data_IF_762386525946
#
_entry.id   IF_762386525946
#
_cell.length_a   1.000
_cell.length_b   1.000
_cell.length_c   1.000
_cell.angle_alpha   90.00
_cell.angle_beta   90.00
_cell.angle_gamma   90.00
#
_symmetry.space_group_name_H-M   'P 1'
#
loop_
_entity.id
_entity.type
_entity.pdbx_description
1 polymer ?
#
# COMPACT_ATOMS: atom_id res chain seq x y z
N UNK A 1 -10.48 -59.63 16.78
CA UNK A 1 -10.70 -58.46 15.45
C UNK A 1 -11.10 -56.70 16.48
N UNK A 2 -12.11 -56.68 17.16
CA UNK A 2 -11.93 -54.94 18.04
C UNK A 2 -10.63 -54.58 18.53
N UNK A 3 -9.60 -55.36 18.82
CA UNK A 3 -7.85 -54.69 19.60
C UNK A 3 -7.74 -54.37 18.49
N UNK A 4 -7.28 -55.35 17.13
CA UNK A 4 -6.57 -54.64 16.41
C UNK A 4 -7.09 -53.37 15.43
N UNK A 5 -7.93 -52.65 15.83
CA UNK A 5 -8.48 -51.73 15.31
C UNK A 5 -8.72 -50.83 15.76
N UNK A 6 -8.61 -50.61 16.99
CA UNK A 6 -8.23 -49.76 18.21
C UNK A 6 -6.24 -49.49 18.01
N UNK A 7 -5.79 -50.89 18.33
CA UNK A 7 -4.59 -50.03 18.02
C UNK A 7 -3.77 -49.48 16.54
N UNK A 8 -4.73 -49.86 15.77
CA UNK A 8 -4.74 -49.46 14.08
C UNK A 8 -5.08 -47.93 14.11
N UNK A 9 -5.84 -48.02 14.80
CA UNK A 9 -6.64 -46.30 14.99
C UNK A 9 -5.58 -45.49 15.55
N UNK A 10 -5.12 -45.97 16.85
CA UNK A 10 -4.32 -45.68 17.80
C UNK A 10 -2.83 -45.16 17.27
N UNK A 11 -2.16 -45.68 16.54
CA UNK A 11 -1.20 -45.90 16.08
C UNK A 11 -1.36 -44.43 14.72
N UNK A 12 -2.40 -44.70 13.69
CA UNK A 12 -2.58 -43.31 12.45
C UNK A 12 -2.74 -42.27 13.26
N UNK A 13 -3.60 -42.14 14.45
CA UNK A 13 -3.72 -40.97 15.48
C UNK A 13 -2.42 -40.28 15.26
N UNK A 14 -1.99 -41.16 16.47
CA UNK A 14 -0.38 -40.76 17.09
C UNK A 14 0.80 -40.46 15.56
N UNK A 15 0.51 -40.99 14.48
CA UNK A 15 1.26 -40.59 13.92
C UNK A 15 1.29 -39.08 13.25
N UNK A 16 -0.30 -39.02 12.42
CA UNK A 16 -1.32 -37.61 12.29
C UNK A 16 -0.30 -36.49 13.33
N UNK A 17 -0.49 -37.13 14.81
CA UNK A 17 -0.46 -36.18 16.07
C UNK A 17 1.05 -35.40 15.59
N UNK A 18 2.29 -36.57 15.93
CA UNK A 18 3.70 -36.70 15.39
C UNK A 18 3.73 -35.66 13.99
N UNK A 19 2.89 -35.55 12.93
CA UNK A 19 3.41 -35.22 11.54
C UNK A 19 3.00 -33.46 11.72
N UNK A 20 2.23 -33.63 12.49
CA UNK A 20 1.13 -31.79 12.85
C UNK A 20 2.44 -31.41 13.99
N UNK A 21 2.84 -31.93 14.49
CA UNK A 21 3.57 -31.35 15.74
C UNK A 21 4.80 -31.13 15.08
N UNK A 22 5.39 -31.95 14.21
CA UNK A 22 6.62 -31.74 13.70
C UNK A 22 6.65 -30.79 12.44
N UNK A 23 6.14 -30.43 11.46
CA UNK A 23 5.56 -29.66 10.83
C UNK A 23 5.32 -28.34 11.16
N UNK A 24 4.47 -28.42 12.71
CA UNK A 24 4.01 -27.28 13.10
C UNK A 24 5.67 -26.45 13.67
N UNK A 25 6.42 -27.12 14.45
CA UNK A 25 7.63 -26.76 14.67
C UNK A 25 8.78 -26.76 13.85
N UNK A 26 9.04 -27.34 12.35
CA UNK A 26 9.82 -26.74 11.34
C UNK A 26 9.09 -25.37 11.41
N UNK A 27 8.05 -25.11 11.19
CA UNK A 27 7.28 -23.84 10.16
C UNK A 27 7.74 -22.85 11.26
N UNK A 28 7.64 -23.21 12.31
CA UNK A 28 7.29 -22.01 13.60
C UNK A 28 8.92 -21.81 13.64
N UNK A 29 9.77 -22.28 13.77
CA UNK A 29 11.38 -22.14 13.75
C UNK A 29 11.83 -21.80 12.18
N UNK A 30 11.15 -21.70 11.46
CA UNK A 30 11.81 -20.61 9.99
C UNK A 30 11.36 -19.50 9.85
N UNK A 31 9.74 -19.53 10.58
CA UNK A 31 9.20 -17.97 10.70
C UNK A 31 10.19 -17.31 11.56
N UNK A 32 10.35 -17.69 12.55
CA UNK A 32 11.48 -17.24 13.71
C UNK A 32 12.61 -16.63 13.24
N UNK A 33 13.05 -17.46 12.48
CA UNK A 33 14.28 -16.95 12.07
C UNK A 33 14.30 -15.67 11.06
N UNK A 34 12.55 -15.15 10.45
CA UNK A 34 12.70 -14.28 9.40
C UNK A 34 12.56 -12.79 10.46
N UNK A 35 12.60 -12.64 11.91
CA UNK A 35 12.23 -11.50 12.16
C UNK A 35 13.92 -11.81 13.34
N UNK A 36 13.88 -10.59 13.35
CA UNK A 36 14.98 -10.15 14.15
C UNK A 36 14.63 -10.03 15.39
N UNK A 37 15.58 -10.12 16.36
CA UNK A 37 15.93 -9.20 17.71
C UNK A 37 16.15 -7.66 18.38
N UNK A 38 15.35 -6.70 18.95
CA UNK A 38 16.07 -5.25 19.25
C UNK A 38 17.36 -5.47 19.09
N UNK A 39 18.17 -6.05 19.52
CA UNK A 39 20.06 -6.08 19.58
C UNK A 39 20.18 -6.28 18.39
N UNK A 40 19.98 -7.30 17.73
CA UNK A 40 20.38 -6.85 16.20
C UNK A 40 20.18 -6.25 15.07
N UNK A 41 19.78 -4.99 15.21
CA UNK A 41 19.35 -3.71 14.51
C UNK A 41 19.71 -2.95 15.34
N UNK A 42 20.58 -2.07 14.73
CA UNK A 42 21.28 -0.79 15.34
C UNK A 42 19.65 0.30 15.66
N UNK A 43 19.69 0.54 17.00
CA UNK A 43 18.74 1.68 17.23
C UNK A 43 18.10 2.30 16.38
N UNK A 44 16.90 2.94 16.16
CA UNK A 44 16.54 3.61 14.81
C UNK A 44 16.38 3.74 13.39
N UNK A 45 17.11 1.98 13.22
CA UNK A 45 17.19 1.57 11.75
C UNK A 45 15.84 0.48 11.62
N UNK A 46 16.12 0.30 10.47
CA UNK A 46 15.38 -1.33 9.81
C UNK A 46 16.53 -1.89 9.60
N UNK A 47 15.84 -3.48 9.49
CA UNK A 47 16.90 -4.28 8.90
C UNK A 47 17.28 -4.45 7.07
N UNK A 48 17.93 -3.95 6.59
CA UNK A 48 18.16 -3.99 5.33
C UNK A 48 18.18 -5.78 4.76
N UNK A 49 17.90 -6.52 5.14
CA UNK A 49 18.53 -7.73 4.82
C UNK A 49 16.87 -8.51 4.42
N UNK A 50 16.91 -9.46 3.07
CA UNK A 50 16.09 -9.98 2.39
C UNK A 50 15.02 -10.83 3.05
N UNK A 51 13.94 -11.13 3.27
CA UNK A 51 13.62 -12.93 4.09
C UNK A 51 13.73 -14.14 2.96
N UNK A 52 13.85 -13.68 1.61
CA UNK A 52 14.31 -14.96 0.91
C UNK A 52 15.16 -14.03 -0.11
N UNK A 53 15.97 -14.95 -0.82
CA UNK A 53 16.86 -14.71 -1.23
C UNK A 53 16.61 -14.41 -2.64
N UNK A 54 17.28 -13.40 -3.88
CA UNK A 54 17.18 -13.31 -5.50
C UNK A 54 16.03 -13.98 -6.08
N UNK A 55 16.82 -15.12 -6.23
CA UNK A 55 16.06 -16.57 -7.14
C UNK A 55 14.94 -16.82 -6.34
N UNK A 56 14.58 -16.70 -5.48
CA UNK A 56 13.20 -17.32 -4.77
C UNK A 56 12.27 -15.87 -5.24
N UNK A 57 13.00 -15.23 -4.78
CA UNK A 57 11.91 -13.97 -5.35
C UNK A 57 11.51 -13.84 -6.78
N UNK A 58 12.29 -14.16 -7.51
CA UNK A 58 12.40 -14.46 -9.16
C UNK A 58 11.64 -15.12 -9.46
N UNK A 59 11.83 -16.53 -8.86
CA UNK A 59 10.74 -17.55 -9.22
C UNK A 59 9.35 -17.17 -8.99
N UNK A 60 8.96 -16.63 -7.77
CA UNK A 60 7.35 -16.00 -7.62
C UNK A 60 6.84 -15.35 -8.58
N UNK A 61 7.86 -14.93 -9.62
CA UNK A 61 7.07 -14.48 -10.28
C UNK A 61 7.06 -14.75 -11.79
N UNK A 62 8.17 -15.94 -11.96
CA UNK A 62 8.34 -16.26 -13.26
C UNK A 62 7.16 -17.59 -13.39
N UNK A 63 6.91 -18.16 -11.91
CA UNK A 63 5.76 -19.03 -11.73
C UNK A 63 4.35 -18.54 -11.98
N UNK A 64 3.88 -17.36 -12.19
CA UNK A 64 2.55 -16.79 -12.20
C UNK A 64 2.30 -17.10 -13.61
N UNK A 65 1.17 -17.65 -13.99
CA UNK A 65 0.75 -18.01 -15.09
C UNK A 65 0.51 -16.42 -15.52
N UNK A 66 0.67 -15.63 -16.88
CA UNK A 66 0.20 -14.73 -17.50
C UNK A 66 -1.05 -15.35 -18.38
N UNK A 67 -2.20 -14.26 -18.78
CA UNK A 67 -3.04 -14.44 -19.81
C UNK A 67 -2.47 -14.29 -21.12
N UNK A 68 -3.07 -15.52 -22.19
CA UNK A 68 -3.01 -15.62 -23.38
C UNK A 68 -2.87 -14.21 -24.28
N UNK A 69 -3.42 -13.24 -23.74
CA UNK A 69 -3.54 -12.37 -24.59
C UNK A 69 -3.18 -11.10 -23.68
N UNK A 70 -1.96 -11.34 -22.87
CA UNK A 70 -1.41 -10.38 -21.54
C UNK A 70 -0.42 -10.22 -22.11
N UNK A 71 0.13 -8.84 -21.50
CA UNK A 71 2.08 -8.23 -21.31
C UNK A 71 2.26 -9.07 -20.62
N UNK A 72 3.87 -10.23 -21.27
CA UNK A 72 4.39 -11.07 -20.60
C UNK A 72 5.46 -10.26 -19.47
N UNK A 73 5.67 -10.91 -18.29
CA UNK A 73 6.75 -10.50 -17.60
C UNK A 73 7.60 -10.74 -18.40
N UNK A 74 9.06 -10.13 -18.11
CA UNK A 74 10.65 -10.02 -18.19
C UNK A 74 11.19 -11.69 -17.67
N UNK A 75 11.66 -12.60 -18.22
CA UNK A 75 12.41 -13.96 -17.53
C UNK A 75 13.58 -13.19 -16.28
N UNK A 76 13.99 -12.15 -16.19
CA UNK A 76 14.38 -11.34 -15.40
C UNK A 76 13.85 -10.00 -14.98
N UNK A 77 13.16 -9.82 -13.71
CA UNK A 77 12.55 -8.59 -13.57
C UNK A 77 13.75 -8.08 -12.58
N UNK A 78 13.79 -6.99 -12.77
CA UNK A 78 14.12 -5.77 -11.87
C UNK A 78 13.87 -5.64 -10.39
N UNK A 79 14.39 -5.53 -9.32
CA UNK A 79 13.72 -5.80 -7.98
C UNK A 79 14.60 -5.00 -7.04
N UNK A 80 13.79 -4.68 -5.77
CA UNK A 80 14.89 -3.97 -4.64
C UNK A 80 14.47 -4.53 -3.80
N UNK A 81 14.99 -4.61 -2.52
CA UNK A 81 14.82 -5.17 -1.26
C UNK A 81 13.57 -4.49 -0.78
N UNK A 82 12.43 -4.60 0.04
CA UNK A 82 11.97 -3.93 1.25
C UNK A 82 12.76 -3.82 2.47
N UNK A 83 13.31 -2.96 3.01
CA UNK A 83 14.11 -3.11 4.55
C UNK A 83 12.89 -3.15 5.33
N UNK A 84 13.12 -3.56 6.47
CA UNK A 84 12.06 -3.48 7.52
C UNK A 84 11.43 -5.12 7.86
N UNK A 85 11.17 -5.68 6.99
CA UNK A 85 9.89 -6.85 7.06
C UNK A 85 11.11 -7.66 8.11
N UNK A 86 11.91 -7.71 8.57
CA UNK A 86 12.74 -8.45 9.05
C UNK A 86 12.72 -7.79 11.15
N UNK A 87 12.51 -6.34 10.64
CA UNK A 87 12.27 -5.72 11.70
C UNK A 87 12.97 -4.53 11.65
N UNK A 88 11.50 -3.26 12.20
CA UNK A 88 12.36 -2.16 12.38
C UNK A 88 12.63 -1.32 13.91
N UNK A 89 13.11 0.03 14.48
CA UNK A 89 13.40 0.88 15.24
C UNK A 89 11.44 1.72 14.65
N UNK A 90 10.99 2.32 15.90
CA UNK A 90 9.91 3.44 15.29
C UNK A 90 9.54 3.76 17.17
N UNK A 91 9.02 4.68 17.62
CA UNK A 91 7.78 5.38 18.46
C UNK A 91 7.03 4.90 18.69
N UNK A 92 6.64 3.88 20.01
CA UNK A 92 5.51 3.43 20.56
C UNK A 92 4.53 5.10 20.88
N UNK A 93 3.15 4.50 20.22
CA UNK A 93 2.68 5.83 20.08
C UNK A 93 1.92 5.93 21.24
N UNK A 94 1.62 5.18 22.15
CA UNK A 94 1.64 5.37 23.91
C UNK A 94 2.57 5.90 24.59
N UNK A 95 3.78 5.30 24.84
CA UNK A 95 4.85 5.74 25.69
C UNK A 95 5.44 6.54 25.31
N UNK A 96 5.46 7.46 23.84
CA UNK A 96 6.38 8.22 23.03
C UNK A 96 7.74 7.55 22.72
N UNK A 97 8.62 6.20 23.51
CA UNK A 97 9.57 6.23 23.63
C UNK A 97 10.02 5.13 22.45
N UNK A 98 11.13 4.75 22.09
CA UNK A 98 11.96 4.39 21.16
C UNK A 98 11.27 2.63 21.61
N UNK A 99 10.62 1.78 20.00
CA UNK A 99 10.32 0.73 20.25
C UNK A 99 10.94 -0.18 18.98
N UNK A 100 10.96 -1.56 19.41
CA UNK A 100 11.17 -1.91 18.43
C UNK A 100 10.12 -3.12 17.59
N UNK A 101 9.48 -3.13 15.96
CA UNK A 101 8.80 -3.69 15.69
C UNK A 101 8.90 -5.09 14.55
N UNK A 102 8.66 -6.32 14.56
CA UNK A 102 8.56 -6.98 13.75
C UNK A 102 7.40 -7.29 12.76
N UNK A 103 6.42 -6.74 12.65
CA UNK A 103 5.12 -6.72 11.96
C UNK A 103 4.94 -5.35 11.31
N UNK A 104 5.89 -5.35 10.29
CA UNK A 104 5.81 -3.93 9.38
C UNK A 104 5.39 -4.35 8.15
N UNK A 105 4.07 -4.18 7.78
CA UNK A 105 3.23 -4.02 6.79
C UNK A 105 3.44 -2.98 5.77
N UNK A 106 4.23 -3.36 4.44
CA UNK A 106 4.26 -2.08 3.47
C UNK A 106 2.86 -1.94 2.72
N UNK A 107 2.21 -0.60 2.19
CA UNK A 107 1.50 -0.26 1.63
C UNK A 107 1.45 0.74 0.75
N UNK A 108 2.72 1.58 0.13
CA UNK A 108 2.89 2.30 -0.54
C UNK A 108 4.19 2.78 -1.04
N UNK A 109 4.32 2.27 -2.57
CA UNK A 109 5.63 2.98 -3.27
C UNK A 109 5.59 4.50 -4.00
N UNK A 110 6.43 5.15 -3.89
CA UNK A 110 6.68 6.26 -4.79
C UNK A 110 8.32 6.59 -4.80
N UNK A 111 8.52 7.08 -6.13
CA UNK A 111 10.70 7.59 -6.23
C UNK A 111 10.62 8.84 -7.03
N UNK A 112 11.80 9.60 -5.60
CA UNK A 112 12.07 10.79 -6.26
C UNK A 112 13.28 10.25 -7.78
N UNK A 113 13.81 11.16 -7.48
CA UNK A 113 15.05 11.00 -8.64
C UNK A 113 16.24 10.52 -8.08
N UNK A 114 16.38 10.35 -6.76
CA UNK A 114 17.15 10.28 -5.98
C UNK A 114 17.28 8.63 -4.92
N UNK A 115 16.02 8.51 -4.92
CA UNK A 115 15.28 7.54 -3.76
C UNK A 115 13.81 7.07 -3.73
N UNK A 116 13.91 5.71 -3.58
CA UNK A 116 12.89 5.48 -3.33
C UNK A 116 11.74 5.21 -1.80
N UNK A 117 11.04 5.08 -1.47
CA UNK A 117 9.96 5.78 -0.58
C UNK A 117 9.23 4.64 -0.46
N UNK A 118 9.24 3.90 0.48
CA UNK A 118 8.30 2.82 1.04
C UNK A 118 7.57 3.05 2.30
N UNK A 119 6.13 3.75 2.23
CA UNK A 119 5.23 3.44 3.99
C UNK A 119 4.79 1.92 4.10
N UNK A 120 4.94 1.93 5.17
CA UNK A 120 4.85 1.05 6.22
C UNK A 120 3.63 1.44 7.09
N UNK A 121 2.82 0.34 7.86
CA UNK A 121 2.51 0.51 9.13
C UNK A 121 2.74 -0.20 10.23
N UNK A 122 2.67 -0.59 11.64
CA UNK A 122 3.18 -1.76 12.09
C UNK A 122 1.73 -2.79 12.45
N UNK A 123 1.37 -4.00 11.49
CA UNK A 123 0.28 -4.62 11.79
C UNK A 123 -0.19 -4.65 13.64
N UNK A 124 0.81 -4.61 14.26
CA UNK A 124 0.45 -4.62 15.73
C UNK A 124 -0.35 -3.22 16.24
N UNK A 125 -0.45 -2.53 15.42
CA UNK A 125 -1.10 -0.78 15.35
C UNK A 125 -0.36 -0.40 16.65
N UNK A 126 0.96 -0.70 17.95
CA UNK A 126 1.36 -0.26 18.68
C UNK A 126 2.36 1.25 17.94
N UNK A 127 3.29 0.30 17.16
CA UNK A 127 3.96 1.92 16.62
C UNK A 127 3.80 3.18 15.98
N UNK A 128 4.37 4.06 15.97
CA UNK A 128 4.15 4.87 14.68
C UNK A 128 4.59 4.58 13.32
N UNK A 129 4.19 4.62 12.16
CA UNK A 129 3.76 3.97 10.94
C UNK A 129 5.40 5.25 10.57
N UNK A 130 6.12 4.01 9.25
CA UNK A 130 7.27 4.46 8.62
C UNK A 130 7.37 4.89 7.62
N UNK A 131 8.06 5.54 7.13
CA UNK A 131 8.61 5.44 5.67
C UNK A 131 10.29 4.82 5.48
N UNK A 132 10.43 4.08 4.44
CA UNK A 132 11.70 3.23 4.76
C UNK A 132 12.24 4.37 3.23
N UNK A 133 13.46 5.09 3.19
CA UNK A 133 13.79 5.85 2.28
C UNK A 133 15.16 4.75 1.52
N UNK A 134 15.07 4.54 0.52
CA UNK A 134 16.18 3.52 -0.09
C UNK A 134 16.67 4.32 -1.79
N UNK A 135 18.39 4.31 -1.53
CA UNK A 135 19.04 4.60 -2.80
C UNK A 135 18.51 4.25 -4.20
N UNK A 136 17.73 5.07 -4.94
CA UNK A 136 16.95 4.96 -5.99
C UNK A 136 18.31 3.83 -7.12
N UNK A 137 19.33 4.37 -7.03
CA UNK A 137 20.71 3.58 -7.93
C UNK A 137 20.70 2.37 -7.82
N UNK A 138 20.98 2.12 -6.04
CA UNK A 138 21.42 0.62 -5.47
C UNK A 138 20.35 0.30 -5.17
N UNK A 139 19.45 0.61 -4.86
CA UNK A 139 18.79 -0.04 -3.84
C UNK A 139 18.99 -0.67 -2.50
N UNK A 140 19.70 0.28 -1.86
CA UNK A 140 20.54 0.28 -0.48
C UNK A 140 19.90 1.26 0.13
N UNK A 141 19.35 0.52 1.55
CA UNK A 141 18.63 1.50 2.65
C UNK A 141 19.55 2.45 3.01
N UNK A 142 19.38 3.61 3.27
CA UNK A 142 19.52 5.20 3.82
C UNK A 142 18.86 5.21 5.10
N UNK A 143 17.57 5.13 5.45
CA UNK A 143 17.31 5.70 6.69
C UNK A 143 15.61 4.99 7.15
N UNK A 144 15.26 4.93 8.17
CA UNK A 144 13.69 4.98 8.49
C UNK A 144 12.93 6.57 8.69
N UNK A 145 12.15 7.18 8.08
CA UNK A 145 11.28 8.51 8.12
C UNK A 145 10.13 7.87 9.63
N UNK A 146 10.49 8.26 10.69
CA UNK A 146 9.42 8.06 11.93
C UNK A 146 8.35 8.72 11.44
N UNK A 147 6.96 8.65 11.34
CA UNK A 147 5.46 9.47 11.13
C UNK A 147 4.90 9.83 12.46
N UNK A 148 4.72 10.77 12.58
CA UNK A 148 3.93 11.17 14.02
C UNK A 148 2.54 10.40 14.51
N UNK A 149 2.69 9.38 13.96
CA UNK A 149 0.83 8.66 14.29
C UNK A 149 1.43 7.01 13.66
N UNK A 150 0.33 6.30 14.31
CA UNK A 150 0.36 4.87 13.51
C UNK A 150 -1.11 4.74 12.56
N UNK A 151 -0.93 5.96 11.33
CA UNK A 151 -1.89 6.12 10.27
C UNK A 151 -1.24 4.60 9.52
N UNK A 152 -2.11 4.11 8.79
CA UNK A 152 -2.59 2.64 7.58
C UNK A 152 -1.63 3.67 6.77
N UNK A 153 -1.20 4.50 6.18
CA UNK A 153 -0.46 5.36 5.15
C UNK A 153 -0.24 4.67 3.87
N UNK A 154 -1.78 4.46 3.69
CA UNK A 154 -1.55 3.48 2.71
C UNK A 154 -1.84 4.26 1.01
N UNK A 155 -1.97 5.60 0.79
CA UNK A 155 -1.68 5.79 -0.32
C UNK A 155 -0.23 7.07 -0.01
N UNK A 156 0.78 6.79 -0.94
CA UNK A 156 2.04 7.89 -1.27
C UNK A 156 2.29 8.19 -2.15
N UNK A 157 2.87 9.45 -2.32
CA UNK A 157 3.50 9.82 -3.67
C UNK A 157 4.41 11.08 -3.74
N UNK A 158 5.25 11.17 -4.65
CA UNK A 158 6.10 12.14 -4.54
C UNK A 158 6.06 13.14 -5.51
N UNK A 159 6.23 14.39 -5.72
CA UNK A 159 6.25 15.67 -5.98
C UNK A 159 7.37 15.70 -6.36
N UNK A 160 7.70 15.43 -8.07
CA UNK A 160 9.00 16.04 -8.52
C UNK A 160 9.37 17.43 -8.60
N UNK A 161 8.26 18.21 -8.55
CA UNK A 161 8.07 20.21 -9.05
C UNK A 161 8.36 20.39 -7.81
N UNK A 162 7.59 20.39 -6.45
CA UNK A 162 8.03 21.26 -5.66
C UNK A 162 9.15 20.68 -4.50
N UNK A 163 9.51 19.34 -4.89
CA UNK A 163 10.54 18.06 -4.17
C UNK A 163 9.75 17.93 -2.60
N UNK A 164 8.80 17.22 -2.44
CA UNK A 164 7.99 16.73 -1.31
C UNK A 164 7.23 15.19 -1.47
N UNK A 165 7.57 14.38 -0.30
CA UNK A 165 6.67 13.41 -0.13
C UNK A 165 5.16 13.69 0.46
N UNK A 166 4.24 13.32 0.07
CA UNK A 166 2.68 13.36 0.54
C UNK A 166 2.47 11.69 0.71
N UNK A 167 1.96 11.65 1.87
CA UNK A 167 1.03 10.66 1.90
C UNK A 167 0.16 10.66 3.11
N UNK A 168 -0.49 9.93 3.09
CA UNK A 168 -2.38 9.75 3.59
C UNK A 168 -2.20 9.72 5.18
N UNK A 169 -2.73 10.03 5.53
CA UNK A 169 -2.51 10.44 6.94
C UNK A 169 -4.26 10.13 8.13
N UNK A 170 -4.23 9.14 7.77
CA UNK A 170 -5.93 9.07 8.46
C UNK A 170 -6.01 8.29 10.01
N UNK A 171 -5.37 9.24 10.74
CA UNK A 171 -5.08 9.40 12.53
C UNK A 171 -6.21 10.52 12.41
N UNK A 172 -7.68 9.30 13.48
CA UNK A 172 -8.21 9.74 13.76
C UNK A 172 -8.47 10.90 14.65
N UNK A 173 -7.59 10.51 15.36
CA UNK A 173 -7.29 11.97 16.96
C UNK A 173 -6.97 12.96 16.20
N UNK A 174 -6.02 12.69 14.89
CA UNK A 174 -5.45 14.12 14.35
C UNK A 174 -6.88 15.30 13.96
N UNK A 175 -8.24 15.34 14.07
CA UNK A 175 -8.86 15.93 13.85
C UNK A 175 -9.64 15.09 12.44
N UNK A 176 -9.56 13.65 12.61
CA UNK A 176 -10.02 13.19 11.19
C UNK A 176 -8.91 12.90 10.29
N UNK A 177 -9.52 12.29 8.91
CA UNK A 177 -8.74 11.76 7.68
C UNK A 177 -7.94 13.31 7.08
N UNK A 178 -6.54 12.89 6.96
CA UNK A 178 -5.75 14.02 5.84
C UNK A 178 -4.98 13.53 4.90
N UNK A 179 -4.28 14.39 4.39
CA UNK A 179 -2.67 14.15 3.67
C UNK A 179 -1.84 14.64 4.59
N UNK A 180 -0.52 14.23 4.37
CA UNK A 180 0.67 14.75 5.80
C UNK A 180 1.79 14.99 4.47
N UNK A 181 2.46 16.18 4.41
CA UNK A 181 3.73 15.95 3.41
C UNK A 181 4.89 16.60 4.39
N UNK A 182 6.00 16.31 3.90
CA UNK A 182 7.15 17.11 4.17
C UNK A 182 8.71 17.45 2.91
N UNK A 183 9.23 18.59 2.94
CA UNK A 183 9.85 18.42 1.84
C UNK A 183 10.91 18.09 2.17
N UNK A 184 11.83 17.84 0.61
CA UNK A 184 12.71 17.36 0.60
C UNK A 184 14.02 17.54 1.58
N UNK A 185 13.95 18.83 1.49
CA UNK A 185 15.22 19.38 2.86
C UNK A 185 14.80 19.11 3.71
N UNK A 186 13.64 18.87 4.62
CA UNK A 186 13.09 18.37 5.94
C UNK A 186 13.82 16.69 5.97
N UNK A 187 13.31 16.08 4.76
CA UNK A 187 13.72 14.60 5.06
C UNK A 187 15.19 14.64 4.73
N UNK A 188 15.71 15.00 3.94
CA UNK A 188 17.59 15.41 3.76
C UNK A 188 18.30 15.48 5.28
N UNK A 189 17.56 16.18 5.84
CA UNK A 189 17.92 16.74 7.09
C UNK A 189 17.63 15.70 8.44
N UNK A 190 16.86 14.89 8.36
CA UNK A 190 16.27 14.45 9.47
C UNK A 190 17.56 12.45 9.74
N UNK A 191 17.33 13.07 10.75
CA UNK A 191 18.36 12.01 11.43
C UNK A 191 17.06 11.22 12.75
N UNK A 192 17.15 10.17 12.41
CA UNK A 192 16.27 9.79 13.40
C UNK A 192 16.91 8.97 15.06
N UNK A 193 18.14 8.87 14.60
CA UNK A 193 19.31 8.56 15.72
C UNK A 193 19.54 9.94 16.41
N UNK A 194 19.25 11.13 15.68
CA UNK A 194 19.87 12.32 16.28
C UNK A 194 18.66 12.84 16.87
N UNK A 195 17.33 13.22 15.80
CA UNK A 195 16.11 13.69 16.31
C UNK A 195 15.39 12.87 17.68
N UNK A 196 15.39 12.09 17.44
CA UNK A 196 14.77 10.77 18.58
C UNK A 196 13.06 11.35 18.65
N UNK A 197 12.42 11.83 17.32
CA UNK A 197 11.20 12.43 17.32
C UNK A 197 10.63 11.80 15.79
N UNK A 198 9.57 12.06 15.71
CA UNK A 198 8.65 12.21 14.56
C UNK A 198 9.37 13.21 13.39
N UNK A 199 9.83 12.54 12.20
CA UNK A 199 10.02 13.86 10.67
C UNK A 199 8.78 14.94 11.16
N UNK A 200 9.52 15.79 10.80
CA UNK A 200 8.44 17.25 10.87
C UNK A 200 8.43 17.31 9.31
N UNK A 201 6.85 16.97 9.83
CA UNK A 201 5.79 17.14 8.19
C UNK A 201 4.34 18.13 8.77
N UNK A 202 4.15 18.27 7.36
CA UNK A 202 2.70 19.79 7.54
C UNK A 202 1.73 18.73 7.11
N UNK A 203 0.52 18.59 7.90
CA UNK A 203 -0.71 17.89 7.95
C UNK A 203 -2.18 18.55 6.97
N UNK A 204 -2.44 18.57 5.92
CA UNK A 204 -3.84 19.02 5.16
C UNK A 204 -5.07 18.22 5.77
N UNK A 205 -6.04 19.06 6.56
CA UNK A 205 -7.17 18.05 6.92
C UNK A 205 -8.05 18.16 5.83
N UNK A 206 -8.24 16.51 5.66
CA UNK A 206 -9.29 16.27 4.04
C UNK A 206 -9.81 15.49 4.84
N UNK A 207 -11.10 14.94 5.00
CA UNK A 207 -11.76 14.10 5.59
C UNK A 207 -12.18 12.58 4.55
N UNK A 208 -12.38 13.10 3.13
CA UNK A 208 -12.59 11.84 2.34
C UNK A 208 -11.47 11.07 1.91
N UNK A 209 -9.75 11.71 2.37
CA UNK A 209 -8.77 10.92 2.25
C UNK A 209 -8.98 9.81 3.70
N UNK A 210 -9.80 9.22 4.39
CA UNK A 210 -10.09 8.03 4.97
C UNK A 210 -9.71 7.17 4.39
N UNK A 211 -9.10 6.01 4.56
CA UNK A 211 -9.18 5.08 4.12
C UNK A 211 -8.06 4.51 2.73
N UNK A 212 -7.23 6.21 2.31
CA UNK A 212 -6.95 6.24 0.84
C UNK A 212 -5.44 4.84 0.82
N UNK A 213 -6.00 4.02 -0.01
CA UNK A 213 -5.16 2.73 -0.41
C UNK A 213 -3.56 3.17 -1.41
N UNK A 214 -4.41 4.16 -2.15
CA UNK A 214 -3.07 4.67 -3.40
C UNK A 214 -3.19 5.93 -3.52
N UNK A 215 -2.20 6.86 -3.70
CA UNK A 215 -2.10 8.80 -4.54
C UNK A 215 -1.27 8.36 -5.79
N UNK A 216 -2.22 9.38 -6.57
CA UNK A 216 -0.92 9.74 -7.46
C UNK A 216 -1.42 11.05 -8.02
N UNK A 217 0.06 11.88 -8.14
CA UNK A 217 -0.67 13.39 -9.06
C UNK A 217 -0.31 12.93 -10.69
N UNK A 218 -1.13 13.82 -10.92
CA UNK A 218 -1.73 13.57 -12.67
C UNK A 218 -2.08 14.97 -13.13
N UNK A 219 -1.81 15.90 -13.33
CA UNK A 219 -2.08 16.78 -14.27
C UNK A 219 -3.03 18.29 -13.30
N UNK A 220 -1.89 18.70 -12.31
CA UNK A 220 -2.62 19.68 -11.62
C UNK A 220 -3.82 19.04 -10.21
N UNK A 221 -3.89 17.36 -10.27
CA UNK A 221 -4.88 17.26 -9.50
C UNK A 221 -4.29 15.96 -8.43
N UNK A 222 -4.66 15.65 -7.37
CA UNK A 222 -4.13 14.44 -6.44
C UNK A 222 -5.59 13.63 -6.57
N UNK A 223 -5.00 12.13 -7.15
CA UNK A 223 -5.90 11.14 -6.99
C UNK A 223 -5.75 10.53 -5.80
N UNK A 224 -6.98 9.99 -5.30
CA UNK A 224 -7.45 9.12 -4.33
C UNK A 224 -7.82 7.80 -4.64
N UNK A 225 -7.20 7.06 -4.11
CA UNK A 225 -8.06 5.49 -4.51
C UNK A 225 -8.41 5.50 -3.18
N UNK A 226 -9.74 4.89 -2.75
CA UNK A 226 -10.34 4.57 -1.51
C UNK A 226 -10.77 3.07 -1.61
N UNK A 227 -10.04 2.12 -0.87
CA UNK A 227 -10.64 1.00 -0.54
C UNK A 227 -11.72 0.48 0.50
N UNK A 228 -12.53 -0.11 -0.22
CA UNK A 228 -13.68 -0.68 0.73
C UNK A 228 -14.08 -1.44 0.13
N UNK A 229 -14.97 -2.37 0.66
CA UNK A 229 -15.66 -3.46 1.09
C UNK A 229 -16.76 -3.97 0.49
N UNK A 230 -17.63 -2.73 0.42
CA UNK A 230 -18.91 -2.34 -0.16
C UNK A 230 -18.74 -1.24 -1.44
N UNK A 231 -19.12 -1.44 -2.45
CA UNK A 231 -19.71 -0.80 -3.62
C UNK A 231 -19.62 0.43 -3.18
N UNK A 232 -20.26 1.00 -2.02
CA UNK A 232 -20.29 2.63 -1.63
C UNK A 232 -19.00 3.35 -1.03
N UNK A 233 -18.64 2.34 -0.44
CA UNK A 233 -16.78 2.90 0.11
C UNK A 233 -15.90 2.80 -0.81
N UNK A 234 -15.98 2.42 -2.15
CA UNK A 234 -15.20 2.30 -3.01
C UNK A 234 -15.23 3.55 -4.09
N UNK A 235 -13.79 4.24 -4.28
CA UNK A 235 -14.13 4.98 -5.09
C UNK A 235 -12.63 5.31 -5.84
N UNK A 236 -12.72 6.46 -6.74
CA UNK A 236 -11.29 7.03 -7.24
C UNK A 236 -11.71 8.75 -7.08
N UNK A 237 -11.14 9.47 -6.20
CA UNK A 237 -11.51 10.91 -6.13
C UNK A 237 -10.27 11.38 -6.74
N UNK A 238 -10.50 12.91 -7.49
CA UNK A 238 -9.50 13.84 -7.75
C UNK A 238 -9.71 14.71 -7.01
N UNK A 239 -9.07 15.75 -6.58
CA UNK A 239 -8.50 16.76 -5.97
C UNK A 239 -8.18 17.67 -6.32
N UNK A 240 -8.14 18.78 -6.58
CA UNK A 240 -7.78 20.49 -7.44
C UNK A 240 -6.96 20.80 -6.50
N UNK A 241 -5.68 20.75 -7.29
CA UNK A 241 -4.28 21.32 -6.51
C UNK A 241 -4.37 23.16 -6.83
N UNK A 242 -3.68 23.29 -5.82
CA UNK A 242 -3.60 25.26 -5.66
C UNK A 242 -1.96 25.24 -6.37
N UNK A 243 -1.95 26.94 -6.70
CA UNK A 243 -0.73 27.12 -6.51
C UNK A 243 1.07 26.60 -6.02
N UNK A 244 0.67 26.00 -4.93
CA UNK A 244 1.70 25.55 -4.21
C UNK A 244 2.03 23.44 -4.50
N UNK A 245 0.63 23.08 -5.15
CA UNK A 245 0.50 21.97 -5.92
C UNK A 245 -0.04 21.11 -4.55
N UNK A 246 -0.84 21.37 -3.46
CA UNK A 246 -1.20 20.83 -2.71
C UNK A 246 -3.06 20.85 -2.77
N UNK A 247 -3.50 19.80 -1.82
CA UNK A 247 -5.02 20.19 -1.90
C UNK A 247 -5.75 21.17 -1.10
N UNK A 248 -6.72 21.62 -1.09
CA UNK A 248 -7.11 22.30 -0.24
C UNK A 248 -7.55 21.95 1.03
N UNK A 249 -7.36 22.27 2.01
CA UNK A 249 -7.95 21.71 3.17
C UNK A 249 -9.74 21.80 3.58
N UNK A 250 -9.98 20.82 4.20
CA UNK A 250 -11.27 20.54 4.05
C UNK A 250 -11.02 19.98 5.94
N UNK A 251 -11.89 20.44 6.79
CA UNK A 251 -11.75 19.91 8.09
C UNK A 251 -13.18 19.15 8.28
N UNK A 252 -13.63 18.54 9.30
CA UNK A 252 -14.44 17.60 9.50
C UNK A 252 -15.31 18.30 10.16
N UNK A 253 -15.35 19.60 10.25
CA UNK A 253 -16.52 20.25 10.74
C UNK A 253 -17.00 21.12 9.32
N UNK A 254 -16.47 21.60 8.62
CA UNK A 254 -16.82 21.94 7.09
C UNK A 254 -17.46 20.80 6.45
N UNK A 255 -16.90 19.54 6.75
CA UNK A 255 -17.79 18.56 5.82
C UNK A 255 -19.16 18.06 5.91
N UNK A 256 -19.04 17.97 7.68
CA UNK A 256 -20.28 18.21 8.51
C UNK A 256 -21.58 18.75 8.16
N UNK A 257 -21.01 20.44 7.86
CA UNK A 257 -21.91 21.70 7.88
C UNK A 257 -22.21 21.32 6.52
N UNK A 258 -21.69 20.68 5.37
CA UNK A 258 -21.98 19.99 3.96
C UNK A 258 -22.88 19.33 4.18
N UNK A 259 -22.71 18.15 4.75
CA UNK A 259 -23.12 16.95 4.69
C UNK A 259 -24.81 17.33 5.22
N UNK A 260 -25.20 18.23 6.44
CA UNK A 260 -25.82 18.97 7.43
C UNK A 260 -27.03 19.98 6.56
N UNK A 261 -26.56 20.26 5.49
CA UNK A 261 -27.19 21.54 4.25
C UNK A 261 -27.87 20.87 3.43
N UNK A 262 -27.18 19.62 3.15
CA UNK A 262 -27.85 18.24 2.06
C UNK A 262 -29.18 17.43 2.68
N UNK A 263 -29.40 17.87 4.09
CA UNK A 263 -30.27 16.37 4.66
C UNK A 263 -31.77 16.57 3.99
N UNK A 264 -32.07 17.90 3.85
CA UNK A 264 -33.25 17.94 3.19
C UNK A 264 -33.65 17.27 1.88
N UNK A 265 -32.61 17.23 0.88
CA UNK A 265 -32.09 16.77 -0.22
C UNK A 265 -31.98 15.33 -0.29
N UNK A 266 -31.76 14.91 0.85
CA UNK A 266 -31.06 13.57 1.10
C UNK A 266 -32.44 12.60 1.34
N UNK A 267 -33.56 13.33 2.55
CA UNK A 267 -34.13 12.60 3.16
C UNK A 267 -34.74 11.37 2.07
N UNK A 268 -35.48 10.39 2.70
CA UNK A 268 -35.98 8.85 1.89
C UNK A 268 -34.91 8.80 0.90
N UNK A 269 -33.72 9.03 0.48
CA UNK A 269 -33.07 8.58 -0.39
C UNK A 269 -32.03 7.25 -0.34
N UNK A 270 -31.68 6.87 -0.77
CA UNK A 270 -31.05 5.79 -0.71
C UNK A 270 -29.29 5.94 -0.52
N UNK A 271 -28.48 5.03 0.13
CA UNK A 271 -27.14 5.25 0.48
C UNK A 271 -26.53 5.49 -1.24
N UNK A 272 -26.64 5.15 -1.77
CA UNK A 272 -26.33 5.37 -3.71
C UNK A 272 -26.55 6.63 -3.78
N UNK A 273 -27.93 7.45 -3.97
CA UNK A 273 -28.87 8.59 -4.20
C UNK A 273 -28.18 9.42 -3.31
N UNK A 274 -28.33 9.59 -1.94
CA UNK A 274 -27.31 10.39 -0.76
C UNK A 274 -25.75 10.87 -1.58
N UNK A 275 -24.46 9.71 -1.81
CA UNK A 275 -23.57 9.55 -2.33
C UNK A 275 -23.73 10.58 -3.94
N UNK A 276 -24.21 10.16 -4.22
CA UNK A 276 -24.71 11.00 -5.51
C UNK A 276 -25.08 12.48 -5.47
N UNK A 277 -25.67 13.01 -4.39
CA UNK A 277 -25.94 14.19 -4.50
C UNK A 277 -24.67 15.01 -3.86
N UNK A 278 -23.85 14.41 -2.61
CA UNK A 278 -22.81 14.94 -1.98
C UNK A 278 -21.97 15.00 -2.95
N UNK A 279 -21.62 14.33 -3.78
CA UNK A 279 -20.36 14.58 -4.79
C UNK A 279 -20.44 15.26 -5.70
N UNK A 280 -22.07 15.29 -6.23
CA UNK A 280 -22.13 16.40 -7.15
C UNK A 280 -22.40 17.94 -6.69
N UNK A 281 -22.30 17.70 -5.03
CA UNK A 281 -22.52 19.31 -4.43
C UNK A 281 -20.68 19.47 -3.81
N UNK A 282 -19.72 18.49 -4.25
CA UNK A 282 -18.76 18.68 -3.50
C UNK A 282 -17.60 19.23 -5.42
N UNK A 283 -18.22 18.80 -5.89
CA UNK A 283 -17.68 19.21 -7.74
C UNK A 283 -18.56 20.41 -8.14
N UNK A 284 -19.86 20.80 -7.29
CA UNK A 284 -19.84 21.82 -7.56
C UNK A 284 -19.42 23.29 -6.95
N UNK A 285 -18.76 22.80 -5.74
CA UNK A 285 -18.10 23.98 -4.73
C UNK A 285 -16.98 23.34 -5.18
N UNK A 286 -16.09 23.28 -5.89
CA UNK A 286 -15.01 22.45 -6.17
C UNK A 286 -13.89 22.37 -5.31
N UNK A 287 -14.38 21.30 -4.34
CA UNK A 287 -13.75 20.82 -3.26
C UNK A 287 -13.02 19.52 -3.75
N UNK A 288 -13.82 18.84 -5.11
CA UNK A 288 -13.41 17.71 -5.54
C UNK A 288 -13.63 18.19 -7.42
N UNK A 289 -13.02 17.54 -7.94
CA UNK A 289 -12.95 17.68 -9.67
C UNK A 289 -13.66 16.22 -10.05
N UNK A 290 -13.54 15.26 -9.52
CA UNK A 290 -14.00 14.02 -10.11
C UNK A 290 -14.19 13.28 -9.06
N UNK A 291 -15.68 12.21 -9.19
CA UNK A 291 -15.66 11.04 -8.16
C UNK A 291 -16.05 9.92 -9.19
N UNK A 292 -15.22 8.79 -9.09
CA UNK A 292 -15.54 7.47 -9.87
C UNK A 292 -15.94 6.45 -8.90
N UNK A 293 -17.30 5.67 -8.98
CA UNK A 293 -17.09 4.23 -8.45
C UNK A 293 -16.09 3.65 -8.65
N UNK A 294 -15.33 2.63 -7.83
CA UNK A 294 -14.41 1.56 -7.95
C UNK A 294 -14.88 -0.05 -8.23
N UNK A 295 -14.26 -0.39 -8.95
CA UNK A 295 -14.63 -2.13 -8.46
C UNK A 295 -13.72 -2.49 -7.28
N UNK A 296 -14.22 -3.57 -7.16
CA UNK A 296 -14.03 -4.96 -6.29
C UNK A 296 -12.13 -4.68 -6.30
N UNK A 297 -11.50 -4.71 -4.78
CA UNK A 297 -10.62 -5.01 -4.41
C UNK A 297 -9.43 -4.03 -5.70
N UNK A 298 -9.83 -3.02 -5.48
CA UNK A 298 -8.90 -1.83 -6.29
C UNK A 298 -8.06 -1.63 -5.39
N UNK A 299 -6.71 -1.55 -5.57
CA UNK A 299 -5.59 -0.89 -4.42
C UNK A 299 -4.56 0.48 -4.82
N UNK A 300 -4.89 0.14 -6.38
CA UNK A 300 -3.64 1.43 -6.80
C UNK A 300 -3.70 2.18 -8.16
N UNK A 301 -3.60 2.72 -8.26
CA UNK A 301 -3.93 3.77 -9.73
C UNK A 301 -2.38 4.78 -9.99
N UNK A 302 -1.68 4.56 -11.00
CA UNK A 302 -1.08 5.24 -11.87
C UNK A 302 -1.24 5.86 -13.42
N UNK A 303 -1.16 6.92 -12.98
CA UNK A 303 -1.84 7.90 -14.56
C UNK A 303 -0.53 7.81 -15.44
N UNK A 304 -0.21 7.75 -16.54
CA UNK A 304 1.10 8.40 -17.45
C UNK A 304 0.91 10.05 -17.76
N UNK A 305 1.93 10.44 -18.28
CA UNK A 305 1.44 11.79 -18.82
C UNK A 305 0.58 11.83 -20.03
N UNK A 306 0.33 10.84 -21.30
CA UNK A 306 -0.23 10.42 -22.19
C UNK A 306 -1.56 10.21 -21.75
N UNK A 307 -2.25 9.99 -20.21
CA UNK A 307 -3.58 9.79 -20.16
C UNK A 307 -3.53 7.75 -19.84
N UNK A 308 -2.35 6.95 -20.44
CA UNK A 308 -2.66 5.80 -19.94
C UNK A 308 -2.80 5.09 -18.52
N UNK A 309 -3.98 4.96 -18.06
CA UNK A 309 -4.50 4.93 -16.72
C UNK A 309 -3.97 3.16 -16.63
N UNK A 310 -2.61 2.99 -15.22
CA UNK A 310 -2.72 1.79 -15.06
C UNK A 310 -3.65 1.54 -13.67
N UNK A 311 -3.96 0.37 -13.14
CA UNK A 311 -4.63 0.32 -11.72
C UNK A 311 -4.50 -0.99 -11.72
N UNK A 312 -4.43 -2.12 -10.25
CA UNK A 312 -4.22 -3.25 -9.75
C UNK A 312 -5.74 -3.45 -9.07
N UNK A 313 -5.64 -4.88 -8.77
CA UNK A 313 -6.37 -5.56 -7.88
C UNK A 313 -5.71 -6.60 -7.10
N UNK A 314 -6.03 -6.40 -5.81
CA UNK A 314 -4.80 -7.47 -4.73
C UNK A 314 -6.07 -8.11 -4.68
N UNK A 315 -5.80 -9.83 -5.16
CA UNK A 315 -7.01 -10.77 -4.43
C UNK A 315 -6.65 -11.26 -3.67
N UNK A 316 -5.61 -11.16 -2.04
CA UNK A 316 -4.97 -11.61 -1.24
C UNK A 316 -4.18 -12.79 -1.45
N UNK A 317 -4.50 -13.97 -1.25
CA UNK A 317 -3.45 -15.39 -1.70
C UNK A 317 -3.23 -16.03 -3.07
N UNK A 318 -4.16 -15.14 -3.79
CA UNK A 318 -3.72 -15.30 -5.60
C UNK A 318 -3.38 -14.21 -6.39
N UNK A 319 -3.11 -14.59 -7.05
CA UNK A 319 -2.01 -13.58 -8.09
C UNK A 319 -2.71 -12.11 -8.06
N UNK A 320 -2.44 -11.17 -7.83
CA UNK A 320 -2.75 -9.97 -8.42
C UNK A 320 -2.88 -9.89 -9.83
N UNK A 321 -3.71 -8.50 -9.80
CA UNK A 321 -3.74 -8.30 -12.03
C UNK A 321 -3.48 -6.42 -11.53
N UNK A 322 -2.77 -6.41 -12.39
CA UNK A 322 -2.61 -4.86 -13.56
C UNK A 322 -3.55 -4.71 -14.37
N UNK A 323 -4.19 -4.18 -14.68
CA UNK A 323 -5.16 -3.61 -15.36
C UNK A 323 -4.29 -2.54 -16.52
N UNK A 324 -4.68 -2.69 -17.69
CA UNK A 324 -3.80 -1.26 -18.25
C UNK A 324 -4.32 -1.13 -19.67
N UNK A 325 -5.46 0.45 -19.02
CA UNK A 325 -6.32 0.90 -19.90
C UNK A 325 -5.66 2.31 -20.77
N UNK A 326 -6.08 2.54 -22.14
CA UNK A 326 -5.83 3.18 -23.06
C UNK A 326 -6.07 4.64 -22.77
N UNK A 327 -5.73 5.72 -22.97
CA UNK A 327 -6.27 7.32 -22.59
C UNK A 327 -7.02 7.18 -23.47
N UNK A 328 -8.08 8.08 -23.22
CA UNK A 328 -9.78 8.36 -24.44
C UNK A 328 -9.70 9.89 -24.25
N UNK A 329 -10.24 10.24 -25.55
CA UNK A 329 -10.17 12.19 -25.75
C UNK A 329 -10.45 12.78 -24.54
N UNK A 330 -11.49 12.18 -23.81
CA UNK A 330 -12.46 12.81 -22.84
C UNK A 330 -11.37 12.66 -21.05
N UNK A 331 -10.16 12.38 -21.01
CA UNK A 331 -9.43 12.70 -20.20
C UNK A 331 -9.84 11.12 -18.88
N UNK A 332 -8.89 11.22 -18.26
CA UNK A 332 -8.75 10.04 -17.36
C UNK A 332 -10.29 9.92 -16.44
N UNK A 333 -10.92 10.73 -15.95
CA UNK A 333 -11.89 11.14 -15.28
C UNK A 333 -13.22 10.53 -15.71
N UNK A 334 -13.48 10.59 -17.36
CA UNK A 334 -14.44 9.68 -17.72
C UNK A 334 -14.27 8.52 -17.74
N UNK A 335 -13.07 7.91 -17.51
CA UNK A 335 -13.20 6.34 -17.74
C UNK A 335 -13.88 5.44 -16.49
N UNK A 336 -14.59 4.56 -16.84
CA UNK A 336 -15.62 3.81 -16.19
C UNK A 336 -14.97 2.83 -15.12
N UNK A 337 -14.27 2.76 -13.81
CA UNK A 337 -13.33 2.04 -13.34
C UNK A 337 -14.31 0.91 -12.28
N UNK A 338 -15.60 0.72 -12.78
CA UNK A 338 -16.62 -0.03 -12.18
C UNK A 338 -16.34 -1.58 -12.00
N UNK A 339 -15.98 -1.85 -13.59
CA UNK A 339 -15.41 -3.20 -13.88
C UNK A 339 -14.15 -3.03 -15.18
N UNK A 340 -13.47 -4.45 -15.32
CA UNK A 340 -12.67 -4.28 -16.42
C UNK A 340 -13.61 -4.28 -17.49
N UNK A 341 -12.90 -3.48 -18.59
CA UNK A 341 -13.27 -3.69 -20.29
C UNK A 341 -13.17 -4.28 -20.85
N UNK A 342 -13.71 -3.85 -22.20
CA UNK A 342 -13.01 -4.52 -23.68
C UNK A 342 -12.09 -3.80 -24.23
N UNK A 343 -10.73 -4.60 -24.60
CA UNK A 343 -9.86 -3.85 -25.08
C UNK A 343 -8.69 -3.68 -23.58
N UNK A 344 -8.95 -3.97 -22.41
CA UNK A 344 -7.94 -3.14 -21.48
C UNK A 344 -7.03 -4.53 -21.65
N UNK A 345 -5.73 -4.63 -21.26
CA UNK A 345 -4.71 -5.23 -21.25
C UNK A 345 -4.49 -5.53 -19.45
N UNK A 346 -3.93 -6.70 -19.25
CA UNK A 346 -3.77 -7.41 -17.73
C UNK A 346 -2.54 -7.95 -18.04
N UNK A 347 -1.51 -7.82 -17.05
CA UNK A 347 -0.68 -8.47 -16.31
C UNK A 347 -1.15 -9.27 -14.64
N UNK A 348 -0.67 -10.72 -14.56
CA UNK A 348 -0.77 -11.37 -13.23
C UNK A 348 0.28 -11.21 -12.85
N UNK A 349 0.48 -10.81 -11.66
CA UNK A 349 2.00 -9.92 -10.25
C UNK A 349 1.67 -10.86 -9.37
N UNK A 350 2.56 -11.02 -8.43
CA UNK A 350 2.42 -11.65 -7.39
C UNK A 350 1.35 -11.14 -6.02
N UNK A 351 1.12 -11.81 -5.76
CA UNK A 351 0.15 -11.66 -4.55
C UNK A 351 -0.15 -10.53 -3.92
N UNK A 352 -1.26 -9.85 -3.11
CA UNK A 352 -0.70 -8.73 -1.84
C UNK A 352 -0.65 -7.72 -2.72
N UNK A 353 -0.47 -7.06 -4.02
CA UNK A 353 0.23 -5.75 -4.59
C UNK A 353 -1.17 -5.04 -4.02
N UNK A 354 -0.27 -4.00 -3.70
CA UNK A 354 -0.89 -2.71 -2.57
C UNK A 354 -0.66 -1.73 -3.69
N UNK A 355 -0.39 -0.05 -3.63
CA UNK A 355 -0.08 0.83 -4.45
C UNK A 355 0.92 0.22 -5.23
N UNK A 356 0.84 1.04 -6.60
CA UNK A 356 1.50 1.70 -7.76
C UNK A 356 1.81 2.79 -8.27
N UNK A 357 3.28 2.82 -8.58
CA UNK A 357 3.32 3.95 -8.98
C UNK A 357 4.24 4.30 -10.06
N UNK A 358 4.48 5.27 -10.47
CA UNK A 358 5.67 5.30 -12.21
C UNK A 358 7.01 6.02 -11.54
N UNK A 359 8.06 5.53 -12.14
CA UNK A 359 9.14 5.96 -11.51
C UNK A 359 8.85 6.97 -12.22
N UNK A 360 10.51 8.48 -11.77
CA UNK A 360 10.44 10.14 -12.37
C UNK A 360 10.38 10.09 -13.98
N UNK A 361 11.06 8.75 -14.64
CA UNK A 361 10.76 8.73 -15.97
C UNK A 361 9.57 7.87 -16.93
N UNK A 362 8.48 7.57 -16.14
CA UNK A 362 7.63 7.05 -15.98
C UNK A 362 7.84 5.89 -17.39
N UNK A 363 8.79 4.94 -17.47
CA UNK A 363 9.34 3.99 -18.33
C UNK A 363 9.14 2.74 -17.23
N UNK A 364 8.60 2.65 -16.26
CA UNK A 364 8.97 1.65 -15.30
C UNK A 364 7.80 1.86 -14.35
N UNK A 365 6.57 1.00 -14.05
CA UNK A 365 6.03 0.65 -12.95
C UNK A 365 6.47 0.36 -11.57
N UNK A 366 6.13 0.87 -10.49
CA UNK A 366 6.77 0.48 -9.45
C UNK A 366 5.43 -0.62 -9.05
N UNK A 367 5.85 -1.58 -8.29
CA UNK A 367 4.93 -2.63 -7.22
C UNK A 367 4.90 -2.80 -6.09
N UNK A 368 4.29 -2.62 -5.29
CA UNK A 368 5.26 -3.23 -3.63
C UNK A 368 3.83 -4.45 -3.06
N UNK A 369 4.12 -4.95 -2.44
CA UNK A 369 3.54 -6.25 -2.14
C UNK A 369 3.10 -6.32 -0.70
N UNK A 370 2.40 -6.28 0.14
CA UNK A 370 1.67 -6.68 1.15
C UNK A 370 2.20 -8.09 2.04
N UNK A 371 2.30 -8.84 0.77
CA UNK A 371 2.32 -10.45 1.22
C UNK A 371 3.89 -10.76 2.08
N UNK A 372 4.80 -9.85 1.88
CA UNK A 372 5.72 -9.50 2.71
C UNK A 372 5.32 -9.57 4.15
N UNK A 373 4.81 -9.22 5.01
CA UNK A 373 4.69 -8.48 5.94
C UNK A 373 4.56 -9.96 6.94
N UNK A 374 5.07 -10.05 8.47
CA UNK A 374 4.65 -11.05 8.98
C UNK A 374 2.98 -11.57 9.14
N UNK A 375 2.24 -10.70 9.49
CA UNK A 375 0.63 -11.66 9.33
C UNK A 375 0.22 -12.28 7.98
N UNK A 376 0.63 -11.92 7.08
CA UNK A 376 0.79 -12.78 5.49
C UNK A 376 1.59 -13.58 5.61
N UNK A 377 2.65 -13.77 5.91
CA UNK A 377 3.71 -14.45 5.99
C UNK A 377 3.35 -16.40 7.01
N UNK A 378 2.67 -15.77 7.40
CA UNK A 378 2.23 -16.47 8.97
C UNK A 378 1.08 -17.32 8.71
N UNK A 379 0.20 -16.77 7.66
CA UNK A 379 -1.30 -17.21 7.33
C UNK A 379 -1.32 -18.32 6.52
N UNK A 380 -0.50 -19.50 6.81
CA UNK A 380 -0.30 -20.39 6.63
C UNK A 380 -1.67 -21.81 7.15
N UNK A 381 -2.00 -22.73 6.06
CA UNK A 381 -2.54 -23.87 6.73
C UNK A 381 -1.31 -25.34 6.44
N UNK A 382 -1.71 -26.14 7.07
CA UNK A 382 -0.91 -27.51 6.80
C UNK A 382 -0.62 -27.81 5.42
N UNK A 383 0.67 -27.96 5.00
CA UNK A 383 1.05 -28.55 3.81
C UNK A 383 0.93 -26.84 2.65
N UNK A 384 0.25 -26.02 3.31
CA UNK A 384 0.02 -24.62 2.64
C UNK A 384 1.29 -23.35 2.90
N UNK A 385 1.97 -23.12 2.24
CA UNK A 385 3.36 -22.07 2.92
C UNK A 385 2.58 -20.83 1.89
N UNK A 386 2.18 -19.67 2.74
CA UNK A 386 1.85 -18.74 1.44
C UNK A 386 2.72 -18.53 0.68
N UNK A 387 2.79 -17.97 -0.76
CA UNK A 387 3.80 -17.23 -1.61
C UNK A 387 3.86 -15.67 -0.82
N UNK A 388 5.39 -15.17 -0.79
CA UNK A 388 5.45 -13.89 -0.47
C UNK A 388 6.33 -13.10 -1.53
N UNK A 389 6.28 -11.92 -1.10
CA UNK A 389 7.08 -11.31 -1.80
C UNK A 389 7.66 -10.01 -1.26
N UNK A 390 9.08 -9.98 -1.20
CA UNK A 390 10.05 -9.17 -0.07
C UNK A 390 10.42 -8.32 -1.08
N UNK A 391 10.39 -7.73 -1.88
CA UNK A 391 10.30 -7.00 -3.06
C UNK A 391 9.81 -5.65 -3.58
N UNK A 392 10.58 -4.43 -3.77
CA UNK A 392 9.66 -3.55 -5.18
C UNK A 392 9.91 -4.59 -6.34
N UNK A 393 9.11 -4.60 -7.35
CA UNK A 393 8.92 -4.66 -8.27
C UNK A 393 9.08 -3.80 -9.53
N UNK A 394 10.35 -3.76 -10.37
CA UNK A 394 10.13 -2.73 -11.49
C UNK A 394 9.72 -3.60 -12.77
N UNK A 395 8.05 -3.11 -12.97
CA UNK A 395 7.84 -3.58 -14.72
C UNK A 395 7.69 -2.44 -15.64
N UNK A 396 8.77 -2.81 -15.95
CA UNK A 396 9.04 -2.37 -17.59
C UNK A 396 7.62 -1.76 -18.65
N UNK A 397 7.47 -0.53 -18.74
CA UNK A 397 6.47 -0.33 -19.62
C UNK A 397 6.94 -0.05 -21.03
N UNK A 398 6.93 -1.54 -21.70
CA UNK A 398 7.20 -1.37 -23.21
C UNK A 398 5.70 -1.21 -23.73
N UNK A 399 5.25 0.11 -24.12
CA UNK A 399 4.12 0.90 -24.60
C UNK A 399 4.43 0.46 -26.31
#
# INVERSE_FOLDING_TARGET
MKKWIWVTIGTLVSMAALGIGGWWLIDHYHYQQLVDQPADVKKWQADPRPLQSESEAQKRITEIRQPSSGVHLAKKTKMAVIPGLRGAWSIDNKTRQAAFGTNWVPQGVTQSKKALYVSMYDGDHRLNSIIIEIDAKTGRYNKTLILRSKAHVGGITYDLDKQRLLWSDDNSKAGGAGISYAAQREIDAYQPQVNQAPLASTRIPFHLANRTSAMTLYNHQLVLVKYGKKTTGRSLIALPLNDENLPNAITQKQFDKIVTDLAPQTQHKSTTQMLDILFKTLIKKKIINSYNPAWDRLQGVAIAKDGVTLFNQSNGSTPGKIWIRMAVDKGWEKLDFKAPKAGDKMINVPNSVEEISFNPDQNELLLIFESGAKAYREEGWFFHRPHYMDRIMYLPLTV
#
